data_IF_704486562921
#
_entry.id   IF_704486562921
#
_cell.length_a   1.000
_cell.length_b   1.000
_cell.length_c   1.000
_cell.angle_alpha   90.00
_cell.angle_beta   90.00
_cell.angle_gamma   90.00
#
_symmetry.space_group_name_H-M   'P 1'
#
loop_
_entity.id
_entity.type
_entity.pdbx_description
1 polymer ?
#
# COMPACT_ATOMS: atom_id res chain seq x y z
N UNK A 1 -33.42 -49.65 10.87
CA UNK A 1 -34.26 -49.34 9.95
C UNK A 1 -34.12 -47.08 9.62
N UNK A 2 -33.92 -46.56 8.81
CA UNK A 2 -34.08 -45.25 8.77
C UNK A 2 -35.35 -44.69 9.02
N UNK A 3 -34.72 -43.10 8.88
CA UNK A 3 -35.77 -41.84 8.06
C UNK A 3 -36.28 -42.08 9.51
N UNK A 4 -37.02 -40.36 9.92
CA UNK A 4 -36.34 -39.30 9.15
C UNK A 4 -36.03 -37.72 10.12
N UNK A 5 -35.69 -36.57 9.58
CA UNK A 5 -35.74 -35.81 10.32
C UNK A 5 -36.65 -34.81 9.59
N UNK A 6 -37.77 -34.30 10.86
CA UNK A 6 -38.99 -33.32 10.82
C UNK A 6 -38.74 -32.28 10.77
N UNK A 7 -39.03 -31.29 9.83
CA UNK A 7 -38.63 -29.49 9.77
C UNK A 7 -40.22 -29.38 10.69
N UNK A 8 -39.95 -28.50 11.53
CA UNK A 8 -40.90 -28.00 12.49
C UNK A 8 -40.85 -26.22 12.38
N UNK A 9 -41.17 -25.25 11.15
CA UNK A 9 -41.14 -23.99 11.56
C UNK A 9 -41.33 -22.90 12.64
N UNK A 10 -40.47 -22.91 13.35
CA UNK A 10 -41.35 -22.12 14.79
C UNK A 10 -41.02 -20.48 13.88
N UNK A 11 -42.30 -19.77 14.34
CA UNK A 11 -42.86 -18.68 13.84
C UNK A 11 -41.96 -17.92 14.91
N UNK A 12 -41.90 -16.38 13.96
CA UNK A 12 -41.33 -15.43 14.77
C UNK A 12 -42.69 -14.69 15.81
N UNK A 13 -42.36 -14.70 16.48
CA UNK A 13 -43.35 -13.57 16.78
C UNK A 13 -43.31 -11.92 17.01
N UNK A 14 -43.48 -11.41 15.61
CA UNK A 14 -43.27 -10.04 15.23
C UNK A 14 -44.07 -9.63 16.42
N UNK A 15 -43.97 -8.79 17.21
CA UNK A 15 -44.23 -7.39 17.80
C UNK A 15 -44.14 -6.94 18.85
N UNK A 16 -43.02 -6.24 18.76
CA UNK A 16 -42.40 -4.89 19.67
C UNK A 16 -42.37 -4.06 19.15
N UNK A 17 -43.09 -2.96 19.89
CA UNK A 17 -43.61 -1.77 19.71
C UNK A 17 -41.53 -0.88 19.13
N UNK A 18 -42.10 0.28 18.43
CA UNK A 18 -40.65 0.88 18.29
C UNK A 18 -41.17 2.18 19.23
N UNK A 19 -40.08 2.41 20.26
CA UNK A 19 -40.23 3.86 20.78
C UNK A 19 -39.79 4.67 19.78
N UNK A 20 -40.79 5.52 19.59
CA UNK A 20 -40.39 6.78 18.93
C UNK A 20 -39.91 7.28 20.13
N UNK A 21 -38.47 7.82 19.91
CA UNK A 21 -37.77 9.30 20.55
C UNK A 21 -38.49 10.41 19.93
N UNK A 22 -39.24 11.46 21.40
CA UNK A 22 -39.65 12.80 20.98
C UNK A 22 -37.75 13.49 20.01
N UNK A 23 -38.26 13.95 19.45
CA UNK A 23 -37.15 15.34 18.37
C UNK A 23 -37.14 15.94 19.41
N UNK A 24 -35.59 15.93 20.38
CA UNK A 24 -35.32 16.93 20.94
C UNK A 24 -34.85 18.11 20.44
N UNK A 25 -35.60 19.26 20.90
CA UNK A 25 -35.08 20.25 20.47
C UNK A 25 -33.69 20.68 20.25
N UNK A 26 -33.14 20.67 18.83
CA UNK A 26 -31.64 21.28 18.90
C UNK A 26 -31.48 22.75 18.46
N UNK A 27 -31.23 23.03 19.94
CA UNK A 27 -30.89 24.59 19.54
C UNK A 27 -30.75 25.10 18.91
N UNK A 28 -30.94 26.71 18.20
CA UNK A 28 -30.57 27.26 16.94
C UNK A 28 -29.23 27.62 16.81
N UNK A 29 -28.97 27.79 18.44
CA UNK A 29 -27.54 28.46 18.55
C UNK A 29 -26.41 27.21 18.07
N UNK A 30 -26.83 25.74 18.27
CA UNK A 30 -25.91 24.54 17.12
C UNK A 30 -26.55 24.83 15.81
N UNK A 31 -27.54 25.00 15.13
CA UNK A 31 -27.83 25.90 13.71
C UNK A 31 -26.87 26.60 13.35
N UNK A 32 -26.82 27.67 14.51
CA UNK A 32 -26.27 28.58 13.66
C UNK A 32 -24.61 28.66 13.68
N UNK A 33 -24.05 27.59 14.86
CA UNK A 33 -22.57 27.09 14.20
C UNK A 33 -22.00 26.36 13.52
N UNK A 34 -22.84 25.66 12.99
CA UNK A 34 -22.46 24.87 11.53
C UNK A 34 -23.02 25.84 10.19
N UNK A 35 -23.56 26.85 10.32
CA UNK A 35 -23.79 27.75 9.47
C UNK A 35 -22.64 28.67 9.35
N UNK A 36 -22.10 29.18 10.66
CA UNK A 36 -20.78 29.94 10.39
C UNK A 36 -19.55 28.99 10.17
N UNK A 37 -19.46 27.49 10.64
CA UNK A 37 -18.45 26.60 10.39
C UNK A 37 -18.13 26.13 8.65
N UNK A 38 -19.20 26.55 7.69
CA UNK A 38 -19.49 26.76 6.55
C UNK A 38 -19.11 28.19 5.94
N UNK A 39 -19.58 29.54 6.28
CA UNK A 39 -19.20 29.95 6.65
C UNK A 39 -17.63 30.48 6.24
N UNK A 40 -16.74 30.30 7.38
CA UNK A 40 -15.49 30.03 7.64
C UNK A 40 -14.79 29.43 6.78
N UNK A 41 -15.05 27.98 6.20
CA UNK A 41 -14.17 27.20 5.12
C UNK A 41 -14.30 28.04 3.95
N UNK A 42 -15.41 28.77 3.21
CA UNK A 42 -15.28 29.73 1.63
C UNK A 42 -14.83 30.60 2.03
N UNK A 43 -13.83 31.38 3.06
CA UNK A 43 -13.19 32.54 3.29
C UNK A 43 -11.58 32.05 3.17
N UNK A 44 -11.19 31.15 3.24
CA UNK A 44 -9.74 30.60 3.28
C UNK A 44 -9.37 29.83 2.09
N UNK A 45 -10.12 30.28 1.17
CA UNK A 45 -9.46 29.32 -0.58
C UNK A 45 -9.20 30.62 -1.34
N UNK A 46 -8.05 31.74 -1.73
CA UNK A 46 -7.40 32.22 -2.52
C UNK A 46 -7.78 31.43 -3.79
N UNK A 47 -8.45 31.93 -4.76
CA UNK A 47 -8.28 31.03 -6.26
C UNK A 47 -6.90 31.24 -7.22
N UNK A 48 -6.38 29.87 -7.14
CA UNK A 48 -5.16 29.28 -8.25
C UNK A 48 -4.88 31.09 -9.24
N UNK A 49 -4.37 31.96 -9.39
CA UNK A 49 -4.16 32.97 -10.26
C UNK A 49 -3.08 32.45 -11.42
N UNK A 50 -4.03 31.71 -12.24
CA UNK A 50 -3.38 31.68 -13.51
C UNK A 50 -2.12 32.63 -14.30
N UNK A 51 -1.01 32.33 -14.06
CA UNK A 51 0.17 33.37 -14.69
C UNK A 51 1.14 32.28 -15.30
N UNK A 52 1.60 32.09 -16.80
CA UNK A 52 2.70 31.41 -16.91
C UNK A 52 3.58 33.26 -17.37
N UNK A 53 4.70 32.87 -17.32
CA UNK A 53 5.74 33.48 -17.44
C UNK A 53 6.93 32.86 -18.98
N UNK A 54 6.31 33.77 -19.68
CA UNK A 54 7.19 33.65 -20.90
C UNK A 54 8.46 33.95 -20.54
N UNK A 55 9.19 32.57 -21.61
CA UNK A 55 10.61 32.73 -21.55
C UNK A 55 11.70 34.29 -21.87
N UNK A 56 12.70 34.38 -20.53
CA UNK A 56 13.53 35.16 -20.81
C UNK A 56 14.81 34.19 -20.81
N UNK A 57 15.92 34.73 -21.84
CA UNK A 57 17.20 34.07 -22.00
C UNK A 57 18.06 34.10 -20.73
N UNK A 58 18.55 33.11 -20.14
CA UNK A 58 19.38 33.07 -19.06
C UNK A 58 20.56 33.32 -19.32
N UNK A 59 21.77 33.92 -20.07
CA UNK A 59 23.18 33.77 -20.22
C UNK A 59 23.93 33.61 -19.17
N UNK A 60 24.35 32.54 -19.28
CA UNK A 60 26.05 32.01 -18.28
C UNK A 60 25.96 32.34 -16.72
N UNK A 61 26.24 31.21 -15.99
CA UNK A 61 27.12 31.35 -15.00
C UNK A 61 27.42 29.57 -14.83
N UNK A 62 28.42 29.25 -15.65
CA UNK A 62 29.22 27.62 -15.24
C UNK A 62 29.86 27.54 -13.67
N UNK A 63 29.50 27.69 -13.10
CA UNK A 63 29.57 26.98 -11.07
C UNK A 63 29.25 25.95 -11.04
N UNK A 64 29.38 24.60 -11.59
CA UNK A 64 29.32 23.18 -11.26
C UNK A 64 30.03 23.12 -9.92
N UNK A 65 30.18 23.47 -9.10
CA UNK A 65 30.64 22.70 -7.79
C UNK A 65 30.25 21.72 -8.26
N UNK A 66 31.10 20.47 -8.28
CA UNK A 66 30.86 18.82 -8.70
C UNK A 66 30.48 18.20 -7.11
N UNK A 67 29.40 18.02 -7.38
CA UNK A 67 28.75 17.04 -6.09
C UNK A 67 29.47 16.05 -5.59
N UNK A 68 30.04 15.42 -4.43
CA UNK A 68 31.35 14.42 -4.20
C UNK A 68 30.60 13.64 -4.71
N UNK A 69 31.75 12.70 -5.40
CA UNK A 69 30.90 11.25 -6.13
C UNK A 69 30.63 10.14 -5.10
N UNK A 70 29.78 9.56 -4.96
CA UNK A 70 29.35 8.87 -4.06
C UNK A 70 29.91 7.73 -3.99
N UNK A 71 30.52 7.00 -2.68
CA UNK A 71 31.31 6.56 -2.65
C UNK A 71 30.94 5.02 -3.54
N UNK A 72 32.28 4.32 -4.36
CA UNK A 72 31.87 3.28 -4.78
C UNK A 72 31.57 1.82 -3.70
N UNK A 73 30.43 1.27 -4.03
CA UNK A 73 29.78 -0.07 -3.94
C UNK A 73 30.51 -1.67 -4.16
N UNK A 74 31.08 -1.62 -2.89
CA UNK A 74 31.83 -3.26 -2.89
C UNK A 74 31.47 -4.55 -2.78
N UNK A 75 30.29 -4.47 -2.03
CA UNK A 75 29.96 -5.79 -2.17
C UNK A 75 27.98 -6.10 -2.13
N UNK A 76 27.71 -6.50 -2.64
CA UNK A 76 26.09 -6.32 -2.63
C UNK A 76 25.76 -7.95 -2.05
N UNK A 77 24.47 -8.17 -1.24
CA UNK A 77 24.18 -9.30 -0.83
C UNK A 77 22.57 -9.17 -0.93
N UNK A 78 22.05 -10.30 -1.46
CA UNK A 78 20.62 -10.66 -2.41
C UNK A 78 20.00 -10.81 -1.68
N UNK A 79 18.93 -10.89 -0.97
CA UNK A 79 17.98 -11.83 0.11
C UNK A 79 16.32 -11.76 -0.81
N UNK A 80 16.54 -13.37 -0.67
CA UNK A 80 15.03 -13.64 -1.46
C UNK A 80 14.06 -14.45 -0.49
N UNK A 81 13.08 -13.29 -0.30
CA UNK A 81 12.05 -14.82 0.32
C UNK A 81 11.14 -15.23 -0.72
N UNK A 82 10.94 -16.46 -1.11
CA UNK A 82 10.47 -17.11 -1.50
C UNK A 82 8.65 -17.12 -1.51
N UNK A 83 8.01 -16.88 -2.19
CA UNK A 83 6.79 -16.73 -2.35
C UNK A 83 6.33 -15.27 -0.38
N UNK A 84 7.25 -14.50 -0.59
CA UNK A 84 7.14 -13.30 0.75
C UNK A 84 6.45 -12.19 -0.09
N UNK A 85 5.68 -12.11 -0.06
CA UNK A 85 4.30 -11.18 -0.66
C UNK A 85 4.32 -9.84 0.96
N UNK A 86 3.81 -8.77 0.26
CA UNK A 86 3.99 -7.74 2.08
C UNK A 86 2.94 -8.38 2.52
N UNK A 87 2.04 -9.18 2.41
CA UNK A 87 1.09 -10.08 3.18
C UNK A 87 1.96 -10.64 4.36
N UNK A 88 2.49 -11.65 4.20
CA UNK A 88 3.55 -12.55 4.72
C UNK A 88 4.23 -11.58 5.37
N UNK A 89 5.15 -10.24 4.89
CA UNK A 89 5.88 -9.82 6.16
C UNK A 89 4.92 -8.93 7.21
N UNK A 90 3.83 -8.58 7.04
CA UNK A 90 3.15 -7.90 7.55
C UNK A 90 2.80 -9.50 8.67
N UNK A 91 2.43 -10.30 8.47
CA UNK A 91 2.08 -11.24 9.24
C UNK A 91 2.97 -11.57 10.14
N UNK A 92 4.09 -11.53 10.00
CA UNK A 92 5.40 -11.60 10.45
C UNK A 92 5.65 -10.87 11.63
N UNK A 93 5.77 -9.61 11.33
CA UNK A 93 5.63 -8.59 12.32
C UNK A 93 4.61 -8.51 13.45
N UNK A 94 3.07 -8.68 12.71
CA UNK A 94 2.38 -9.05 13.36
C UNK A 94 2.05 -9.86 14.70
N UNK A 95 2.62 -10.80 13.94
CA UNK A 95 3.12 -12.10 15.13
C UNK A 95 4.08 -12.05 15.91
N UNK A 96 4.71 -11.19 15.64
CA UNK A 96 5.73 -10.72 16.34
C UNK A 96 5.42 -9.82 17.59
N UNK A 97 4.87 -8.75 17.37
CA UNK A 97 4.06 -8.12 18.21
C UNK A 97 2.94 -8.57 19.52
N UNK A 98 2.49 -9.43 18.72
CA UNK A 98 1.16 -10.10 19.26
C UNK A 98 1.55 -11.29 20.25
N UNK A 99 2.71 -12.36 19.57
CA UNK A 99 2.64 -13.49 20.80
C UNK A 99 3.91 -13.70 21.47
N UNK A 100 4.64 -12.36 20.70
CA UNK A 100 6.53 -12.25 21.78
C UNK A 100 6.64 -10.90 21.80
N UNK A 101 5.99 -10.37 22.61
CA UNK A 101 6.45 -8.93 22.39
C UNK A 101 7.60 -8.15 23.10
N UNK A 102 7.99 -9.39 24.37
CA UNK A 102 9.34 -9.29 24.38
C UNK A 102 10.46 -9.39 23.57
N UNK A 103 10.18 -10.18 22.65
CA UNK A 103 11.30 -10.34 21.29
C UNK A 103 12.33 -9.14 21.02
N UNK A 104 12.95 -8.92 20.53
CA UNK A 104 13.50 -7.69 19.91
C UNK A 104 12.90 -8.01 18.59
N UNK A 105 12.82 -6.36 17.61
CA UNK A 105 12.23 -6.39 16.09
C UNK A 105 12.59 -6.88 15.87
N UNK A 106 11.96 -7.77 14.26
CA UNK A 106 12.73 -8.45 13.21
C UNK A 106 13.74 -7.61 12.80
N UNK A 107 14.76 -8.86 12.02
CA UNK A 107 15.70 -8.15 10.86
C UNK A 107 15.46 -7.36 9.99
N UNK A 108 14.13 -7.98 9.11
CA UNK A 108 13.48 -7.48 8.36
C UNK A 108 12.62 -5.95 8.54
N UNK A 109 12.10 -6.27 9.96
CA UNK A 109 11.34 -4.88 10.41
C UNK A 109 12.42 -3.94 10.38
N UNK A 110 13.30 -4.19 10.90
CA UNK A 110 14.46 -2.82 11.33
C UNK A 110 14.95 -2.03 9.71
N UNK A 111 15.56 -3.12 8.43
CA UNK A 111 15.59 -2.85 7.31
C UNK A 111 14.56 -1.93 6.55
N UNK A 112 13.47 -2.28 6.91
CA UNK A 112 12.00 -1.65 6.39
C UNK A 112 11.86 -0.44 6.79
N UNK A 113 12.24 -0.30 8.41
CA UNK A 113 11.86 1.38 8.67
C UNK A 113 13.35 2.80 8.56
N UNK A 114 14.12 1.73 8.44
CA UNK A 114 15.56 2.40 8.45
C UNK A 114 16.43 2.88 7.35
N UNK A 115 15.96 1.66 5.81
CA UNK A 115 15.82 2.09 4.78
C UNK A 115 14.88 2.45 3.47
N UNK A 116 14.76 3.00 2.24
CA UNK A 116 13.91 3.45 1.56
C UNK A 116 13.46 2.06 0.76
N UNK A 117 12.51 1.53 0.94
CA UNK A 117 11.35 0.39 0.11
C UNK A 117 10.26 1.15 -0.76
N UNK A 118 10.65 0.15 -1.84
CA UNK A 118 9.98 -0.17 -3.42
C UNK A 118 9.19 -1.47 -3.56
N UNK A 119 8.25 -1.22 -4.67
CA UNK A 119 7.31 -2.27 -5.30
C UNK A 119 8.12 -2.37 -6.32
N UNK A 120 7.81 -3.96 -6.60
CA UNK A 120 8.18 -4.53 -7.58
C UNK A 120 7.42 -5.36 -8.66
N UNK A 121 6.94 -5.34 -10.10
CA UNK A 121 5.80 -6.06 -10.72
C UNK A 121 6.76 -7.71 -11.41
N UNK A 122 5.86 -8.61 -10.55
CA UNK A 122 6.73 -9.63 -10.69
C UNK A 122 6.08 -10.39 -12.33
N UNK A 123 5.41 -9.82 -12.74
CA UNK A 123 4.77 -10.91 -13.73
C UNK A 123 5.58 -11.21 -14.68
N UNK A 124 5.60 -12.44 -15.43
CA UNK A 124 6.50 -13.02 -16.23
C UNK A 124 5.94 -12.18 -17.75
N UNK A 125 7.01 -12.93 -18.56
CA UNK A 125 6.76 -12.74 -20.14
C UNK A 125 5.53 -13.48 -20.28
N UNK A 126 4.57 -12.54 -20.76
CA UNK A 126 3.51 -13.55 -21.63
C UNK A 126 2.44 -13.74 -20.54
N UNK A 127 2.75 -13.87 -19.46
CA UNK A 127 1.87 -13.89 -17.84
C UNK A 127 1.91 -13.07 -17.03
N UNK A 128 0.40 -13.06 -16.24
CA UNK A 128 0.48 -12.21 -15.34
C UNK A 128 1.19 -12.64 -13.84
N UNK A 129 1.37 -14.31 -13.49
CA UNK A 129 1.59 -14.81 -12.67
C UNK A 129 2.87 -15.12 -13.20
N UNK A 130 3.65 -15.51 -12.17
CA UNK A 130 5.42 -15.80 -12.34
C UNK A 130 5.42 -16.56 -11.33
N UNK A 131 6.37 -18.07 -11.97
CA UNK A 131 6.61 -18.67 -10.95
C UNK A 131 8.00 -18.48 -10.27
N UNK A 132 8.43 -19.44 -9.51
CA UNK A 132 10.00 -19.16 -8.85
C UNK A 132 11.03 -18.90 -9.63
N UNK A 133 11.01 -19.50 -10.45
CA UNK A 133 12.26 -19.97 -12.07
C UNK A 133 12.74 -18.64 -12.72
N UNK A 134 11.05 -18.32 -13.51
CA UNK A 134 11.23 -16.79 -14.15
C UNK A 134 11.65 -15.37 -13.53
N UNK A 135 11.01 -15.60 -12.21
CA UNK A 135 11.41 -14.65 -11.24
C UNK A 135 12.92 -14.42 -10.97
N UNK A 136 13.35 -15.30 -10.22
CA UNK A 136 15.07 -15.26 -9.93
C UNK A 136 15.33 -15.33 -11.55
N UNK A 137 15.26 -15.52 -12.46
CA UNK A 137 15.97 -15.84 -13.68
C UNK A 137 15.54 -14.08 -13.92
N UNK A 138 14.90 -13.16 -13.99
CA UNK A 138 14.48 -11.62 -14.01
C UNK A 138 15.32 -10.90 -13.39
N UNK A 139 15.22 -11.64 -12.00
CA UNK A 139 16.54 -11.01 -10.89
C UNK A 139 17.56 -11.07 -10.83
N UNK A 140 18.30 -12.15 -11.49
CA UNK A 140 20.03 -12.08 -11.89
C UNK A 140 20.33 -11.56 -13.04
N UNK A 141 19.38 -11.53 -14.35
CA UNK A 141 19.48 -11.68 -15.56
C UNK A 141 18.90 -10.28 -16.22
N UNK A 142 18.01 -9.32 -15.25
CA UNK A 142 17.87 -8.32 -15.47
C UNK A 142 16.52 -8.25 -16.76
N UNK A 143 16.40 -9.49 -17.21
CA UNK A 143 15.15 -9.67 -17.98
C UNK A 143 14.24 -10.82 -18.14
N UNK A 144 12.78 -10.36 -18.46
CA UNK A 144 11.75 -11.10 -17.79
C UNK A 144 11.31 -12.00 -19.05
N UNK A 145 11.12 -13.04 -18.75
CA UNK A 145 11.46 -14.69 -19.18
C UNK A 145 10.52 -15.60 -18.82
N UNK A 146 9.72 -16.73 -19.58
CA UNK A 146 8.71 -17.64 -19.98
C UNK A 146 8.32 -18.22 -18.72
N UNK A 147 7.63 -18.48 -18.14
CA UNK A 147 7.23 -19.52 -16.37
C UNK A 147 8.40 -20.51 -17.34
N UNK A 148 8.77 -21.12 -16.22
CA UNK A 148 9.62 -22.42 -15.66
C UNK A 148 11.08 -22.41 -16.65
N UNK A 149 11.12 -21.36 -16.70
CA UNK A 149 12.43 -20.91 -18.01
C UNK A 149 13.77 -20.81 -16.27
N UNK A 150 14.69 -21.46 -16.72
CA UNK A 150 15.52 -20.61 -16.31
C UNK A 150 17.21 -20.25 -16.86
N UNK A 151 17.43 -19.21 -16.83
CA UNK A 151 18.76 -18.80 -17.30
C UNK A 151 18.69 -18.74 -18.82
N UNK A 152 17.43 -18.78 -19.40
CA UNK A 152 17.32 -18.51 -21.13
C UNK A 152 16.62 -17.13 -21.35
N UNK A 153 16.41 -16.73 -22.26
CA UNK A 153 15.74 -15.75 -22.80
C UNK A 153 14.48 -15.99 -23.48
N UNK A 154 13.23 -15.31 -23.48
CA UNK A 154 12.21 -15.83 -24.36
C UNK A 154 12.01 -16.14 -25.80
N UNK A 155 13.34 -16.77 -25.93
CA UNK A 155 13.55 -17.31 -27.62
C UNK A 155 14.04 -18.79 -27.27
N UNK A 156 14.50 -18.76 -25.95
CA UNK A 156 15.08 -20.21 -25.79
C UNK A 156 17.14 -20.34 -25.36
N UNK A 157 17.67 -19.04 -25.29
CA UNK A 157 19.08 -19.06 -25.78
C UNK A 157 20.02 -18.39 -24.54
#
# INVERSE_FOLDING_TARGET
MARGWGYSPRGWPMSESIPSHPFRKISPLVFALILWGIVCARQMNPAPKAAAPAASPVETASDTHAAPEPPAVKSVILMIGDGMGVQQVSQAVLYRQLRKPEDPELALEKLLKNHPNGLVRTSAYGDIVTDSAAAATAIACGQKVLNEAVGIDVNGY
#
